data_IF_265080367265
#
_entry.id   IF_265080367265
#
_cell.length_a   1.000
_cell.length_b   1.000
_cell.length_c   1.000
_cell.angle_alpha   90.00
_cell.angle_beta   90.00
_cell.angle_gamma   90.00
#
_symmetry.space_group_name_H-M   'P 1'
#
loop_
_entity.id
_entity.type
_entity.pdbx_description
1 polymer ?
#
# COMPACT_ATOMS: atom_id res chain seq x y z
N UNK A 1 3.64 20.12 31.86
CA UNK A 1 3.52 19.40 30.68
C UNK A 1 4.97 18.37 30.70
N UNK A 2 5.15 17.73 30.81
CA UNK A 2 5.87 17.24 30.90
C UNK A 2 6.06 16.38 28.94
N UNK A 3 6.98 16.53 28.35
CA UNK A 3 6.89 15.79 27.24
C UNK A 3 7.66 14.70 27.37
N UNK A 4 7.15 13.29 27.25
CA UNK A 4 7.41 12.12 27.51
C UNK A 4 8.60 11.56 26.08
N UNK A 5 9.82 11.89 26.62
CA UNK A 5 10.77 11.44 25.51
C UNK A 5 11.18 10.10 25.08
N UNK A 6 9.89 9.28 25.79
CA UNK A 6 10.20 7.53 25.56
C UNK A 6 10.00 6.91 24.58
N UNK A 7 9.45 7.64 23.51
CA UNK A 7 9.37 6.53 22.25
C UNK A 7 11.06 6.61 21.29
N UNK A 8 11.49 5.31 21.68
CA UNK A 8 12.81 5.18 20.85
C UNK A 8 12.71 5.15 19.36
N UNK A 9 13.59 5.03 18.44
CA UNK A 9 13.05 4.66 17.05
C UNK A 9 12.86 3.29 17.08
N UNK A 10 11.34 3.18 16.31
CA UNK A 10 11.31 2.08 15.82
C UNK A 10 12.90 0.69 15.34
N UNK A 11 12.23 -0.45 15.69
CA UNK A 11 13.44 -1.57 15.00
C UNK A 11 12.77 -2.18 14.11
N UNK A 12 13.35 -2.74 13.40
CA UNK A 12 13.04 -3.20 12.01
C UNK A 12 12.20 -5.00 12.47
N UNK A 13 12.45 -4.94 13.74
CA UNK A 13 11.89 -6.30 14.41
C UNK A 13 10.50 -5.51 14.74
N UNK A 14 10.08 -4.46 15.38
CA UNK A 14 8.64 -4.08 15.43
C UNK A 14 7.61 -4.17 14.13
N UNK A 15 8.49 -3.98 12.97
CA UNK A 15 8.02 -3.76 11.58
C UNK A 15 7.64 -4.97 11.38
N UNK A 16 8.71 -6.27 11.26
CA UNK A 16 8.54 -7.62 11.12
C UNK A 16 7.25 -8.21 11.89
N UNK A 17 7.17 -7.62 13.38
CA UNK A 17 6.54 -8.63 13.97
C UNK A 17 5.14 -7.92 13.70
N UNK A 18 4.83 -6.48 13.77
CA UNK A 18 3.36 -6.00 13.32
C UNK A 18 2.93 -6.59 11.85
N UNK A 19 3.91 -7.04 10.89
CA UNK A 19 3.35 -7.61 9.55
C UNK A 19 2.95 -8.84 9.75
N UNK A 20 3.68 -9.52 10.40
CA UNK A 20 3.46 -11.04 10.85
C UNK A 20 1.98 -11.31 11.28
N UNK A 21 1.89 -10.53 12.54
CA UNK A 21 0.82 -10.28 13.50
C UNK A 21 -0.91 -10.03 12.95
N UNK A 22 -0.41 -8.63 12.53
CA UNK A 22 -1.59 -7.50 12.05
C UNK A 22 -1.99 -7.95 10.87
N UNK A 23 -0.94 -6.82 9.90
CA UNK A 23 -1.17 -6.97 8.47
C UNK A 23 -1.39 -8.02 7.70
N UNK A 24 -0.70 -8.78 7.91
CA UNK A 24 -0.40 -10.04 7.23
C UNK A 24 -1.63 -10.92 7.03
N UNK A 25 -2.40 -11.47 8.36
CA UNK A 25 -2.95 -11.53 8.68
C UNK A 25 -4.88 -11.09 7.74
N UNK A 26 -4.53 -9.84 8.08
CA UNK A 26 -5.53 -8.67 7.28
C UNK A 26 -5.85 -8.85 5.66
N UNK A 27 -4.60 -8.60 5.55
CA UNK A 27 -4.32 -8.39 3.97
C UNK A 27 -4.74 -10.00 2.96
N UNK A 28 -4.37 -11.14 3.78
CA UNK A 28 -5.01 -12.10 3.71
C UNK A 28 -6.54 -12.67 3.64
N UNK A 29 -7.21 -11.88 4.75
CA UNK A 29 -8.23 -11.98 4.07
C UNK A 29 -9.15 -11.23 3.60
N UNK A 30 -8.21 -9.73 3.14
CA UNK A 30 -8.77 -8.88 2.27
C UNK A 30 -8.77 -9.91 0.86
N UNK A 31 -7.72 -10.55 0.38
CA UNK A 31 -7.55 -11.23 -0.64
C UNK A 31 -9.24 -12.27 -1.50
N UNK A 32 -9.73 -12.56 -0.15
CA UNK A 32 -10.60 -13.07 -0.40
C UNK A 32 -12.06 -12.17 -0.99
N UNK A 33 -11.81 -11.04 -0.37
CA UNK A 33 -12.98 -9.79 -0.66
C UNK A 33 -12.47 -9.17 -2.49
N UNK A 34 -11.15 -9.55 -2.18
CA UNK A 34 -10.62 -9.46 -3.72
C UNK A 34 -10.95 -10.26 -4.48
N UNK A 35 -11.28 -11.30 -3.95
CA UNK A 35 -11.28 -12.59 -5.35
C UNK A 35 -10.06 -12.85 -5.80
N UNK A 36 -8.72 -12.79 -5.38
CA UNK A 36 -7.23 -13.06 -5.48
C UNK A 36 -6.88 -14.03 -4.86
N UNK A 37 -6.01 -14.97 -5.09
CA UNK A 37 -5.45 -16.13 -4.19
C UNK A 37 -4.79 -15.08 -2.93
N UNK A 38 -4.41 -15.40 -2.38
CA UNK A 38 -3.77 -15.31 -1.02
C UNK A 38 -2.36 -15.37 -0.34
N UNK A 39 -1.75 -16.31 -1.81
CA UNK A 39 -0.48 -17.03 -1.82
C UNK A 39 0.68 -15.95 -1.83
N UNK A 40 0.64 -14.85 -2.38
CA UNK A 40 1.83 -13.28 -2.22
C UNK A 40 1.51 -13.21 -0.69
N UNK A 41 0.31 -12.69 -0.24
CA UNK A 41 1.10 -12.55 1.16
C UNK A 41 0.66 -12.79 2.37
N UNK A 42 0.33 -14.38 1.77
CA UNK A 42 1.48 -15.63 3.24
C UNK A 42 2.03 -15.51 2.91
N UNK A 43 3.11 -15.82 1.48
CA UNK A 43 4.27 -15.70 1.42
C UNK A 43 5.40 -14.86 2.14
N UNK A 44 4.50 -12.91 1.82
CA UNK A 44 5.45 -12.18 2.74
C UNK A 44 5.03 -12.20 4.12
N UNK A 45 3.90 -12.47 4.78
CA UNK A 45 3.81 -12.86 5.99
C UNK A 45 4.73 -13.69 6.68
N UNK A 46 5.02 -14.91 5.92
CA UNK A 46 5.98 -16.04 6.08
C UNK A 46 7.65 -15.45 6.56
N UNK A 47 8.07 -14.46 5.62
CA UNK A 47 9.31 -13.82 5.54
C UNK A 47 9.21 -12.82 6.65
N UNK A 48 8.32 -11.98 6.92
CA UNK A 48 8.02 -11.33 8.12
C UNK A 48 8.22 -12.38 9.94
N UNK A 49 7.72 -13.39 9.64
CA UNK A 49 7.60 -14.17 11.18
C UNK A 49 8.65 -14.39 11.55
N UNK A 50 9.55 -14.85 10.42
CA UNK A 50 11.23 -15.68 10.44
C UNK A 50 12.08 -14.62 10.87
N UNK A 51 11.83 -13.73 10.04
CA UNK A 51 12.67 -12.25 10.32
C UNK A 51 12.60 -11.47 11.82
N UNK A 52 11.34 -11.92 12.10
CA UNK A 52 11.19 -11.06 13.75
C UNK A 52 11.88 -12.34 15.07
N UNK A 53 11.40 -13.54 14.10
CA UNK A 53 12.39 -14.77 15.10
C UNK A 53 13.92 -14.54 14.79
N UNK A 54 14.46 -13.97 13.94
CA UNK A 54 15.87 -13.19 13.64
C UNK A 54 16.39 -14.02 12.99
N UNK A 55 15.88 -14.89 11.92
CA UNK A 55 16.46 -15.16 10.51
C UNK A 55 16.52 -13.79 9.95
N UNK A 56 18.10 -14.06 9.43
CA UNK A 56 18.77 -13.12 8.09
C UNK A 56 18.34 -13.87 6.42
N UNK A 57 17.34 -13.01 6.22
CA UNK A 57 17.04 -13.34 5.01
C UNK A 57 17.52 -12.65 3.75
N UNK A 58 17.86 -13.51 2.41
CA UNK A 58 18.17 -12.59 1.47
C UNK A 58 17.52 -11.76 0.56
N UNK A 59 18.10 -10.54 0.21
CA UNK A 59 17.31 -9.54 -0.81
C UNK A 59 16.67 -10.25 -1.65
N UNK A 60 17.17 -11.30 -2.40
CA UNK A 60 16.51 -11.86 -3.87
C UNK A 60 15.17 -12.50 -3.16
N UNK A 61 15.35 -12.90 -2.17
CA UNK A 61 14.21 -13.54 -1.32
C UNK A 61 12.39 -12.77 -0.80
N UNK A 62 13.39 -11.73 0.07
CA UNK A 62 12.47 -10.07 0.15
C UNK A 62 12.24 -9.70 -1.18
N UNK A 63 12.62 -9.78 -2.04
CA UNK A 63 11.73 -9.32 -3.69
C UNK A 63 10.64 -10.40 -3.80
N UNK A 64 11.18 -11.55 -4.32
CA UNK A 64 10.13 -12.42 -4.86
C UNK A 64 8.70 -12.56 -4.00
N UNK A 65 8.85 -11.99 -2.35
CA UNK A 65 7.84 -12.22 -1.81
C UNK A 65 6.80 -10.51 -1.85
N UNK A 66 7.66 -9.69 -1.74
CA UNK A 66 7.42 -8.14 -1.43
C UNK A 66 6.29 -7.80 -2.87
N UNK A 67 7.03 -8.22 -4.29
CA UNK A 67 6.49 -7.28 -5.30
C UNK A 67 5.71 -7.62 -5.65
N UNK A 68 4.93 -9.55 -5.35
CA UNK A 68 3.58 -9.68 -5.74
C UNK A 68 2.53 -9.03 -4.85
N UNK A 69 3.15 -9.27 -3.81
CA UNK A 69 2.16 -9.00 -2.49
C UNK A 69 1.76 -7.17 -2.51
N UNK A 70 3.01 -6.30 -2.92
CA UNK A 70 2.40 -4.69 -2.82
C UNK A 70 2.13 -4.78 -4.07
N UNK A 71 2.37 -5.29 -5.32
CA UNK A 71 0.99 -5.62 -6.41
C UNK A 71 -0.09 -5.35 -6.16
N UNK A 72 -0.57 -6.43 -5.27
CA UNK A 72 -1.89 -6.86 -4.80
C UNK A 72 -2.38 -5.41 -4.08
N UNK A 73 -1.57 -5.10 -3.18
CA UNK A 73 -1.76 -3.71 -2.02
C UNK A 73 -2.40 -2.81 -3.18
N UNK A 74 -1.59 -2.38 -4.32
CA UNK A 74 -1.29 -1.41 -4.69
C UNK A 74 -2.23 -1.09 -5.63
N UNK A 75 -2.83 -2.07 -6.38
CA UNK A 75 -3.70 -2.12 -7.10
C UNK A 75 -5.21 -1.99 -6.49
N UNK A 76 -5.51 -2.17 -5.24
CA UNK A 76 -6.88 -2.31 -4.36
C UNK A 76 -6.71 -1.22 -3.55
N UNK A 77 -5.85 -0.52 -3.35
CA UNK A 77 -5.50 1.03 -2.74
C UNK A 77 -5.58 1.96 -4.16
N UNK A 78 -5.93 1.54 -5.06
CA UNK A 78 -6.18 2.41 -6.07
C UNK A 78 -7.40 3.26 -6.43
N UNK A 79 -7.47 4.47 -6.55
CA UNK A 79 -9.07 5.30 -6.56
C UNK A 79 -9.61 4.95 -7.75
N UNK A 80 -10.20 4.01 -7.79
CA UNK A 80 -10.56 3.46 -9.17
C UNK A 80 -11.93 4.11 -9.39
N UNK A 81 -12.91 4.83 -8.57
CA UNK A 81 -14.25 4.92 -8.99
C UNK A 81 -14.01 6.39 -9.21
N UNK A 82 -12.81 7.15 -8.59
CA UNK A 82 -12.25 8.51 -8.28
C UNK A 82 -11.75 8.87 -10.05
N UNK A 83 -11.00 8.43 -10.30
CA UNK A 83 -10.05 8.42 -11.28
C UNK A 83 -11.55 7.55 -12.83
N UNK A 84 -11.88 7.19 -12.32
CA UNK A 84 -13.16 6.62 -13.39
C UNK A 84 -14.04 7.70 -13.66
N UNK A 85 -14.35 8.51 -12.82
CA UNK A 85 -15.54 9.33 -12.91
C UNK A 85 -15.05 10.69 -13.20
N UNK A 86 -13.50 10.95 -13.02
CA UNK A 86 -12.95 12.05 -13.61
C UNK A 86 -12.63 12.09 -15.25
N UNK A 87 -12.14 10.95 -15.36
CA UNK A 87 -11.46 10.39 -16.97
C UNK A 87 -12.76 10.66 -17.99
N UNK A 88 -14.33 10.18 -17.26
CA UNK A 88 -15.41 10.04 -17.79
C UNK A 88 -15.92 11.12 -18.26
N UNK A 89 -15.63 12.13 -16.94
CA UNK A 89 -16.02 13.61 -17.57
C UNK A 89 -15.41 14.46 -18.36
N UNK A 90 -14.02 14.01 -18.40
CA UNK A 90 -13.12 15.21 -18.99
C UNK A 90 -13.66 14.36 -20.64
N UNK A 91 -13.26 13.31 -20.87
CA UNK A 91 -13.89 12.44 -22.27
C UNK A 91 -14.99 13.09 -22.84
N UNK A 92 -15.96 12.85 -21.72
CA UNK A 92 -17.38 13.48 -22.16
C UNK A 92 -17.54 14.76 -22.33
N UNK A 93 -16.80 15.45 -21.67
CA UNK A 93 -16.53 17.13 -22.04
C UNK A 93 -15.74 17.63 -23.34
N UNK A 94 -15.18 16.08 -24.03
CA UNK A 94 -14.11 16.36 -25.05
C UNK A 94 -15.16 16.21 -26.23
N UNK A 95 -15.67 14.97 -26.37
CA UNK A 95 -16.52 14.65 -26.67
C UNK A 95 -17.75 15.69 -27.34
N UNK A 96 -18.34 16.40 -26.66
CA UNK A 96 -19.74 16.95 -26.45
C UNK A 96 -19.18 18.32 -27.33
N UNK A 97 -17.48 18.76 -26.91
CA UNK A 97 -16.79 20.15 -27.36
C UNK A 97 -16.25 19.35 -29.13
N UNK A 98 -16.68 18.50 -29.33
CA UNK A 98 -16.44 17.86 -30.66
C UNK A 98 -17.76 17.83 -31.51
N UNK A 99 -18.80 18.37 -30.87
CA UNK A 99 -20.19 17.59 -31.48
C UNK A 99 -21.02 16.60 -31.64
N UNK A 100 -20.55 15.52 -30.85
CA UNK A 100 -21.09 14.46 -30.62
C UNK A 100 -22.49 15.10 -29.55
N UNK A 101 -23.82 13.90 -29.78
CA UNK A 101 -24.76 14.53 -29.26
C UNK A 101 -24.22 14.06 -27.53
N UNK A 102 -25.32 14.38 -26.52
CA UNK A 102 -25.00 14.31 -25.14
C UNK A 102 -24.83 12.72 -24.64
N UNK A 103 -25.76 11.50 -25.51
CA UNK A 103 -25.97 10.19 -25.47
C UNK A 103 -24.24 9.79 -25.83
N UNK A 104 -24.22 10.03 -27.22
CA UNK A 104 -22.76 9.85 -27.62
C UNK A 104 -21.60 10.37 -26.92
N UNK A 105 -21.44 11.11 -26.07
CA UNK A 105 -20.67 12.07 -25.12
C UNK A 105 -20.69 11.38 -24.20
N UNK A 106 -21.39 11.16 -23.46
CA UNK A 106 -21.94 9.63 -22.24
C UNK A 106 -20.84 8.60 -22.69
N UNK A 107 -21.14 7.80 -23.59
CA UNK A 107 -21.12 6.74 -23.68
C UNK A 107 -19.94 6.53 -24.19
N UNK A 108 -18.95 7.54 -25.04
CA UNK A 108 -17.52 8.03 -25.18
C UNK A 108 -16.76 7.66 -23.91
N UNK A 109 -16.96 8.53 -23.01
CA UNK A 109 -16.62 9.26 -21.70
C UNK A 109 -16.38 7.75 -21.07
N UNK A 110 -17.78 7.04 -21.31
CA UNK A 110 -18.16 5.86 -20.15
C UNK A 110 -16.99 4.65 -20.42
N UNK A 111 -16.64 4.24 -21.82
CA UNK A 111 -15.78 3.66 -22.35
C UNK A 111 -14.26 4.45 -22.30
N UNK A 112 -13.96 5.22 -22.89
CA UNK A 112 -12.84 5.81 -22.44
C UNK A 112 -12.10 5.35 -20.65
N UNK A 113 -13.25 6.11 -19.90
CA UNK A 113 -12.77 5.64 -18.33
C UNK A 113 -12.52 4.29 -17.90
N UNK A 114 -13.33 3.35 -18.60
CA UNK A 114 -13.08 2.18 -18.41
C UNK A 114 -11.84 1.46 -18.78
N UNK A 115 -11.16 2.17 -20.11
CA UNK A 115 -9.95 1.09 -20.82
C UNK A 115 -8.83 2.32 -20.07
N UNK A 116 -8.72 3.32 -20.12
CA UNK A 116 -8.01 4.76 -19.26
C UNK A 116 -7.51 4.40 -18.04
N UNK A 117 -8.83 4.30 -17.20
CA UNK A 117 -8.48 3.73 -15.63
C UNK A 117 -8.16 2.47 -15.27
N UNK A 118 -8.26 1.09 -16.10
CA UNK A 118 -8.15 0.04 -16.06
C UNK A 118 -6.02 -0.06 -16.38
N UNK A 119 -6.06 0.25 -17.35
CA UNK A 119 -4.60 0.52 -17.92
C UNK A 119 -3.61 1.40 -17.01
N UNK A 120 -4.00 2.25 -16.25
CA UNK A 120 -3.49 3.06 -15.30
C UNK A 120 -3.45 2.80 -13.93
N UNK A 121 -4.56 1.87 -13.61
CA UNK A 121 -4.40 1.45 -12.04
C UNK A 121 -3.39 0.01 -12.12
N UNK A 122 -3.62 -1.08 -13.50
CA UNK A 122 -2.03 -1.54 -13.51
C UNK A 122 -0.84 -1.41 -14.14
N UNK A 123 -0.41 -0.19 -14.27
CA UNK A 123 0.86 0.21 -14.87
C UNK A 123 0.94 0.74 -13.37
N UNK A 124 0.59 2.17 -12.47
CA UNK A 124 0.64 1.93 -11.38
C UNK A 124 1.10 1.46 -9.99
N UNK A 125 0.31 0.12 -9.85
CA UNK A 125 0.37 -1.27 -8.94
C UNK A 125 1.68 -1.58 -9.85
N UNK A 126 1.63 -2.16 -11.26
CA UNK A 126 3.17 -2.35 -11.40
C UNK A 126 4.48 -1.78 -10.88
N UNK A 127 4.50 -0.94 -11.74
CA UNK A 127 5.70 0.36 -11.24
C UNK A 127 5.74 0.58 -9.63
N UNK A 128 5.06 0.77 -9.09
CA UNK A 128 5.06 0.63 -7.56
C UNK A 128 5.58 -0.31 -7.01
N UNK A 129 4.99 -1.39 -7.18
CA UNK A 129 5.68 -2.79 -6.80
C UNK A 129 6.96 -2.92 -7.23
N UNK A 130 7.60 -2.64 -8.04
CA UNK A 130 8.82 -3.40 -8.21
C UNK A 130 9.59 -1.94 -7.86
N UNK A 131 9.76 -1.29 -7.83
CA UNK A 131 10.30 -0.07 -7.09
C UNK A 131 10.56 -0.11 -5.68
N UNK A 132 9.08 -0.58 -4.74
CA UNK A 132 9.07 -0.44 -3.78
C UNK A 132 9.98 -2.23 -2.85
N UNK A 133 9.26 -3.02 -3.74
CA UNK A 133 10.04 -4.21 -3.49
C UNK A 133 11.65 -3.87 -3.11
N UNK A 134 12.72 -3.56 -4.61
CA UNK A 134 14.21 -3.66 -4.59
C UNK A 134 14.36 -2.60 -3.40
N UNK A 135 13.78 -1.44 -3.19
CA UNK A 135 14.07 -0.59 -1.74
C UNK A 135 14.32 -1.49 -1.01
N UNK A 136 12.75 -1.99 -0.35
CA UNK A 136 12.43 -2.50 1.30
C UNK A 136 13.70 -3.89 1.49
N UNK A 137 13.42 -4.74 0.27
CA UNK A 137 14.54 -5.62 0.56
C UNK A 137 15.54 -5.55 0.90
N UNK A 138 16.36 -4.51 0.23
CA UNK A 138 17.60 -4.22 0.54
C UNK A 138 17.62 -3.72 2.33
N UNK A 139 16.47 -2.81 2.56
CA UNK A 139 16.71 -2.29 4.13
C UNK A 139 16.46 -3.32 5.10
N UNK A 140 15.70 -4.08 4.67
CA UNK A 140 15.53 -5.99 5.24
C UNK A 140 16.57 -6.15 5.54
N UNK A 141 16.99 -7.18 4.09
CA UNK A 141 18.08 -7.57 4.24
C UNK A 141 19.51 -6.94 4.72
N UNK A 142 19.97 -5.44 4.81
CA UNK A 142 21.04 -5.42 5.79
C UNK A 142 20.52 -4.96 6.87
N UNK A 143 19.28 -5.18 7.80
CA UNK A 143 18.33 -4.87 8.70
C UNK A 143 19.17 -3.41 9.37
N UNK A 144 18.54 -2.40 8.39
CA UNK A 144 19.00 -0.99 8.62
C UNK A 144 17.65 -0.34 8.28
N UNK A 145 17.35 0.43 9.73
CA UNK A 145 16.58 1.34 10.09
C UNK A 145 16.12 2.20 9.30
N UNK A 146 17.50 3.08 9.53
CA UNK A 146 17.51 4.42 8.34
C UNK A 146 17.16 4.45 6.98
N UNK A 147 17.78 3.06 5.96
CA UNK A 147 17.36 2.65 4.74
C UNK A 147 15.97 2.25 4.58
N UNK A 148 15.48 1.77 5.55
CA UNK A 148 14.16 1.45 5.89
C UNK A 148 13.39 2.68 5.46
N UNK A 149 13.04 3.31 6.54
CA UNK A 149 12.83 4.92 6.72
C UNK A 149 12.40 5.42 5.32
N UNK A 150 13.67 5.51 4.56
CA UNK A 150 13.87 6.24 3.43
C UNK A 150 13.19 5.39 2.31
N UNK A 151 12.30 4.40 2.23
CA UNK A 151 11.27 3.73 1.68
C UNK A 151 10.02 4.23 2.14
N UNK A 152 9.48 4.99 2.21
CA UNK A 152 8.54 5.73 3.01
C UNK A 152 7.11 4.52 3.42
N UNK A 153 7.63 4.01 4.66
CA UNK A 153 7.25 2.86 5.06
C UNK A 153 5.69 3.32 5.26
N UNK A 154 4.98 4.59 5.70
CA UNK A 154 3.90 5.16 6.36
C UNK A 154 2.94 5.30 4.84
N UNK A 155 3.24 5.84 3.68
CA UNK A 155 2.78 5.59 2.50
C UNK A 155 2.09 3.98 2.27
N UNK A 156 2.98 3.10 2.27
CA UNK A 156 3.09 1.95 2.42
C UNK A 156 2.18 1.32 3.02
N UNK A 157 2.04 1.58 4.33
CA UNK A 157 0.98 1.56 6.03
C UNK A 157 -0.05 1.64 4.97
N UNK A 158 -0.38 3.19 4.41
CA UNK A 158 -1.74 4.07 4.59
C UNK A 158 -2.60 2.95 2.52
N UNK A 159 -1.28 2.41 1.94
CA UNK A 159 -1.95 1.86 0.56
C UNK A 159 -2.76 0.63 1.43
N UNK A 160 -1.90 -0.50 1.90
CA UNK A 160 -2.44 -1.44 2.89
C UNK A 160 -3.80 -0.97 3.26
N UNK A 161 -3.96 -0.12 4.35
CA UNK A 161 -5.04 0.15 5.11
C UNK A 161 -6.04 0.22 3.72
N UNK A 162 -6.11 1.05 2.80
CA UNK A 162 -6.90 1.60 1.80
C UNK A 162 -7.12 0.29 0.95
N UNK A 163 -6.37 -0.63 0.87
CA UNK A 163 -6.63 -2.28 0.50
C UNK A 163 -7.38 -2.75 1.46
N UNK A 164 -6.97 -2.87 2.06
CA UNK A 164 -8.41 -3.92 3.59
C UNK A 164 -9.35 -3.41 3.27
N UNK A 165 -9.70 -2.06 3.30
CA UNK A 165 -11.20 -1.00 3.50
C UNK A 165 -11.66 -1.34 2.39
N UNK A 166 -11.34 -1.06 1.19
CA UNK A 166 -12.49 -1.39 -0.15
C UNK A 166 -12.59 -0.13 -0.07
N UNK A 167 -12.33 0.89 0.25
CA UNK A 167 -13.13 2.78 -0.06
C UNK A 167 -14.10 2.66 1.36
N UNK A 168 -14.11 1.97 2.23
CA UNK A 168 -14.85 2.22 3.21
C UNK A 168 -14.00 2.71 4.44
N UNK A 169 -15.16 3.97 4.62
CA UNK A 169 -13.62 5.00 5.47
C UNK A 169 -13.72 4.53 7.12
N UNK A 170 -15.16 3.78 7.47
CA UNK A 170 -15.26 3.02 8.89
C UNK A 170 -14.12 2.02 8.89
N UNK A 171 -14.71 1.05 8.39
CA UNK A 171 -13.24 0.35 7.77
C UNK A 171 -12.06 0.41 8.05
N UNK A 172 -11.73 1.61 7.28
CA UNK A 172 -10.23 2.62 7.17
C UNK A 172 -9.97 2.90 8.50
N UNK A 173 -10.99 3.44 8.92
CA UNK A 173 -10.65 3.89 10.67
C UNK A 173 -10.64 2.81 11.65
N UNK A 174 -11.40 1.34 11.43
CA UNK A 174 -11.41 0.98 12.50
C UNK A 174 -9.74 0.00 12.12
N UNK A 175 -9.56 0.34 11.14
CA UNK A 175 -8.27 -0.65 10.70
C UNK A 175 -7.27 0.16 11.42
N UNK A 176 -6.88 1.56 11.35
CA UNK A 176 -5.88 2.39 12.14
C UNK A 176 -6.05 2.27 13.46
N UNK A 177 -6.95 2.23 14.14
CA UNK A 177 -7.43 1.84 15.66
C UNK A 177 -6.80 0.56 15.81
N UNK A 178 -6.62 -0.23 15.23
CA UNK A 178 -5.82 -1.71 15.49
C UNK A 178 -4.71 -1.70 15.25
N UNK A 179 -4.29 -0.82 14.21
CA UNK A 179 -2.87 -0.97 14.07
C UNK A 179 -2.48 0.29 15.11
N UNK A 180 -2.95 1.28 15.64
CA UNK A 180 -2.75 2.15 17.07
C UNK A 180 -2.18 1.58 18.44
N UNK A 181 -3.70 0.35 18.38
CA UNK A 181 -3.33 -0.64 19.99
C UNK A 181 -2.34 -1.55 19.65
N UNK A 182 -1.82 -1.96 18.74
CA UNK A 182 -0.63 -3.02 18.62
C UNK A 182 0.35 -2.53 17.98
N UNK A 183 0.69 -1.23 17.90
CA UNK A 183 1.70 -0.41 17.35
C UNK A 183 2.93 -0.25 18.45
N UNK A 184 4.15 -0.08 18.62
CA UNK A 184 4.76 0.27 19.67
C UNK A 184 4.94 1.66 19.50
N UNK A 185 5.05 2.31 20.78
CA UNK A 185 4.53 4.28 21.05
C UNK A 185 5.60 4.41 20.55
N UNK A 186 5.13 5.79 19.47
CA UNK A 186 5.83 6.38 18.64
C UNK A 186 6.23 5.68 16.99
N UNK A 187 6.04 4.46 16.72
CA UNK A 187 5.80 4.32 15.57
C UNK A 187 5.08 5.42 14.46
N UNK A 188 4.01 5.50 14.40
CA UNK A 188 2.91 6.83 13.45
C UNK A 188 4.33 8.00 13.53
N UNK A 189 4.63 8.36 14.68
CA UNK A 189 5.61 9.51 14.58
C UNK A 189 7.00 9.33 13.33
N UNK A 190 7.59 8.37 13.82
CA UNK A 190 8.88 8.18 13.33
C UNK A 190 8.73 7.61 11.66
N UNK A 191 7.56 7.31 11.43
CA UNK A 191 7.37 7.01 10.15
C UNK A 191 6.67 8.85 9.01
N UNK A 192 7.07 9.79 9.52
CA UNK A 192 7.45 10.74 9.15
C UNK A 192 8.71 10.96 8.73
N UNK A 193 9.00 11.41 7.48
CA UNK A 193 10.27 11.79 7.39
C UNK A 193 10.89 13.33 8.37
N UNK A 194 11.82 12.98 8.86
CA UNK A 194 12.37 14.34 9.55
C UNK A 194 12.18 15.57 8.32
N UNK A 195 11.92 16.82 8.87
CA UNK A 195 11.73 17.57 7.66
C UNK A 195 13.29 18.06 7.64
N UNK A 196 14.39 17.62 8.36
CA UNK A 196 15.92 18.74 8.59
C UNK A 196 16.23 17.97 7.90
N UNK A 197 16.49 18.54 6.67
CA UNK A 197 17.55 18.85 5.51
C UNK A 197 17.60 20.00 5.17
N UNK A 198 18.24 21.22 5.47
CA UNK A 198 18.69 22.29 5.18
C UNK A 198 20.40 22.37 4.92
#
# INVERSE_FOLDING_TARGET
MTIDESAGPITLFEVHDLYARTLGPMLIEACARWGEPALAQEALRTLHTRAAAGDRIAATDWIAALEPALRQIYRHAYPYAQAYAAAATDASSYAAAHGYTAAEARQFGDTYAEMNTAANARVHAEANAAANAAATAAAFATGDPHAYAATYPSARLRAAVLACAGGDAARAQSIWNRLDTELPDGFAQSLTPSADHH
#
